data_IF_575003821588
#
_entry.id   IF_575003821588
#
_cell.length_a   1.000
_cell.length_b   1.000
_cell.length_c   1.000
_cell.angle_alpha   90.00
_cell.angle_beta   90.00
_cell.angle_gamma   90.00
#
_symmetry.space_group_name_H-M   'P 1'
#
loop_
_entity.id
_entity.type
_entity.pdbx_description
1 polymer ?
#
# COMPACT_ATOMS: atom_id res chain seq x y z
N UNK A 1 24.72 -32.58 -33.88
CA UNK A 1 23.61 -31.76 -32.96
C UNK A 1 23.46 -32.23 -31.77
N UNK A 2 23.60 -31.71 -30.99
CA UNK A 2 23.71 -32.47 -29.75
C UNK A 2 22.17 -31.48 -28.92
N UNK A 3 21.04 -32.47 -28.62
CA UNK A 3 19.70 -32.11 -28.30
C UNK A 3 20.25 -31.89 -26.55
N UNK A 4 20.56 -30.34 -26.20
CA UNK A 4 20.34 -29.69 -24.68
C UNK A 4 19.37 -30.12 -24.12
N UNK A 5 18.96 -31.38 -23.50
CA UNK A 5 17.93 -30.87 -22.96
C UNK A 5 18.08 -30.22 -21.32
N UNK A 6 17.10 -29.11 -21.58
CA UNK A 6 16.84 -27.92 -20.12
C UNK A 6 16.36 -29.01 -18.90
N UNK A 7 17.35 -29.11 -18.21
CA UNK A 7 17.47 -29.65 -16.95
C UNK A 7 17.02 -28.63 -15.79
N UNK A 8 15.12 -28.76 -15.78
CA UNK A 8 14.82 -27.34 -14.68
C UNK A 8 14.69 -27.80 -13.17
N UNK A 9 16.13 -28.30 -12.82
CA UNK A 9 15.58 -28.89 -11.71
C UNK A 9 17.53 -27.90 -10.69
N UNK A 10 18.18 -27.16 -11.64
CA UNK A 10 18.80 -26.73 -11.18
C UNK A 10 19.02 -24.96 -10.25
N UNK A 11 17.12 -24.62 -10.87
CA UNK A 11 16.96 -23.14 -10.28
C UNK A 11 17.00 -23.57 -8.39
N UNK A 12 18.27 -22.79 -7.65
CA UNK A 12 18.33 -22.75 -6.34
C UNK A 12 16.79 -22.11 -6.17
N UNK A 13 15.59 -22.77 -5.83
CA UNK A 13 14.65 -22.00 -4.96
C UNK A 13 15.34 -20.81 -3.35
N UNK A 14 16.34 -20.27 -3.40
CA UNK A 14 15.54 -19.05 -2.97
C UNK A 14 14.31 -18.83 -2.28
N UNK A 15 13.79 -19.53 -1.19
CA UNK A 15 12.59 -19.46 -0.64
C UNK A 15 12.26 -18.02 -0.18
N UNK A 16 12.28 -17.13 -1.33
CA UNK A 16 11.19 -16.29 -1.20
C UNK A 16 9.98 -16.64 -0.98
N UNK A 17 9.65 -16.71 -0.08
CA UNK A 17 8.00 -17.42 0.05
C UNK A 17 6.99 -16.21 0.07
N UNK A 18 7.19 -16.80 -1.26
CA UNK A 18 5.48 -16.29 -1.98
C UNK A 18 4.54 -16.67 -1.21
N UNK A 19 4.25 -15.87 -0.28
CA UNK A 19 2.85 -15.51 0.39
C UNK A 19 1.90 -15.17 -0.38
N UNK A 20 1.05 -15.81 -1.49
CA UNK A 20 0.21 -15.59 -1.72
C UNK A 20 -0.91 -14.47 -1.04
N UNK A 21 -0.90 -13.76 -1.07
CA UNK A 21 -2.12 -13.00 -0.01
C UNK A 21 -3.25 -12.92 0.57
N UNK A 22 -3.65 -14.70 0.86
CA UNK A 22 -4.03 -15.81 1.26
C UNK A 22 -4.01 -15.54 2.59
N UNK A 23 -2.29 -15.80 3.18
CA UNK A 23 -2.15 -15.56 4.90
C UNK A 23 -3.24 -14.44 5.06
N UNK A 24 -3.97 -14.99 6.00
CA UNK A 24 -4.76 -14.63 7.10
C UNK A 24 -4.25 -13.25 7.07
N UNK A 25 -4.65 -12.45 7.44
CA UNK A 25 -3.79 -11.18 8.55
C UNK A 25 -4.18 -11.66 9.81
N UNK A 26 -3.01 -12.08 10.36
CA UNK A 26 -2.82 -12.46 11.44
C UNK A 26 -1.84 -11.46 12.47
N UNK A 27 -2.67 -10.85 13.39
CA UNK A 27 -1.47 -10.94 14.41
C UNK A 27 -0.95 -11.89 14.70
N UNK A 28 0.56 -12.06 14.84
CA UNK A 28 1.40 -13.34 14.79
C UNK A 28 1.49 -13.31 16.59
N UNK A 29 1.03 -11.99 17.06
CA UNK A 29 1.20 -11.97 18.65
C UNK A 29 0.49 -12.00 19.71
N UNK A 30 0.46 -12.93 20.80
CA UNK A 30 -0.34 -12.64 21.49
C UNK A 30 -0.72 -11.70 22.15
N UNK A 31 -1.60 -11.20 22.97
CA UNK A 31 -1.62 -10.01 23.58
C UNK A 31 -0.81 -9.98 25.15
N UNK A 32 -0.50 -10.42 25.12
CA UNK A 32 0.49 -10.55 26.45
C UNK A 32 1.70 -10.21 26.60
N UNK A 33 2.18 -9.74 24.88
CA UNK A 33 3.94 -9.57 25.12
C UNK A 33 3.78 -7.68 24.66
N UNK A 34 4.51 -7.62 26.11
CA UNK A 34 5.17 -6.22 26.03
C UNK A 34 5.65 -5.64 24.38
N UNK A 35 6.62 -6.08 23.24
CA UNK A 35 7.15 -6.28 22.55
C UNK A 35 6.45 -6.58 21.52
N UNK A 36 5.07 -6.51 21.63
CA UNK A 36 3.94 -7.13 20.18
C UNK A 36 3.75 -5.58 19.62
N UNK A 37 4.05 -5.21 18.21
CA UNK A 37 3.38 -4.47 17.59
C UNK A 37 1.93 -3.57 17.73
N UNK A 38 1.98 -2.53 17.67
CA UNK A 38 0.21 -2.21 17.71
C UNK A 38 -0.08 -1.76 16.62
N UNK A 39 1.00 -2.23 15.60
CA UNK A 39 0.05 -2.52 14.12
C UNK A 39 0.12 -3.19 13.09
N UNK A 40 -0.97 -4.07 12.58
CA UNK A 40 -0.92 -5.12 11.62
C UNK A 40 -0.26 -5.17 10.51
N UNK A 41 0.65 -6.46 10.39
CA UNK A 41 1.28 -6.76 9.55
C UNK A 41 0.71 -6.46 7.74
N UNK A 42 1.33 -6.17 7.08
CA UNK A 42 1.01 -5.84 5.93
C UNK A 42 1.48 -7.27 4.87
N UNK A 43 0.81 -8.39 4.82
CA UNK A 43 1.46 -9.56 4.83
C UNK A 43 1.84 -10.28 5.60
N UNK A 44 2.61 -11.59 5.80
CA UNK A 44 3.07 -12.41 6.31
C UNK A 44 4.58 -11.68 6.78
N UNK A 45 5.21 -11.44 6.50
CA UNK A 45 6.41 -10.82 7.21
C UNK A 45 6.93 -9.03 7.04
N UNK A 46 5.00 -8.49 6.58
CA UNK A 46 5.10 -7.17 6.70
C UNK A 46 5.68 -5.95 5.29
N UNK A 47 6.00 -7.10 4.50
CA UNK A 47 7.34 -6.54 3.49
C UNK A 47 6.01 -7.13 2.03
N UNK A 48 4.92 -6.92 1.96
CA UNK A 48 3.93 -7.38 1.09
C UNK A 48 4.26 -5.95 0.05
N UNK A 49 3.86 -4.47 0.71
CA UNK A 49 3.87 -3.98 -0.49
C UNK A 49 5.51 -3.47 -1.32
N UNK A 50 5.96 -3.62 -0.24
CA UNK A 50 7.60 -3.40 -1.37
C UNK A 50 7.49 -5.18 -2.21
N UNK A 51 6.98 -5.90 -1.59
CA UNK A 51 6.92 -7.07 -3.11
C UNK A 51 6.26 -6.54 -4.08
N UNK A 52 4.95 -5.69 -3.72
CA UNK A 52 4.47 -5.18 -5.04
C UNK A 52 5.26 -4.25 -6.21
N UNK A 53 6.05 -3.57 -5.11
CA UNK A 53 6.91 -2.34 -5.91
C UNK A 53 7.41 -2.97 -6.73
N UNK A 54 8.32 -4.04 -6.52
CA UNK A 54 9.57 -4.45 -6.91
C UNK A 54 8.95 -5.44 -8.30
N UNK A 55 7.94 -6.22 -7.98
CA UNK A 55 6.86 -6.09 -9.67
C UNK A 55 6.59 -5.14 -10.29
N UNK A 56 6.23 -4.62 -10.05
CA UNK A 56 6.06 -2.96 -10.71
C UNK A 56 7.51 -2.47 -11.39
N UNK A 57 8.48 -2.29 -10.67
CA UNK A 57 9.59 -1.65 -10.91
C UNK A 57 10.62 -2.70 -12.16
N UNK A 58 10.34 -4.11 -11.82
CA UNK A 58 11.05 -5.37 -12.60
C UNK A 58 10.80 -5.74 -13.62
N UNK A 59 9.36 -5.76 -14.14
CA UNK A 59 8.82 -6.69 -14.50
C UNK A 59 8.22 -5.15 -15.97
N UNK A 60 8.81 -5.15 -17.26
CA UNK A 60 8.44 -3.46 -18.04
C UNK A 60 6.88 -3.78 -18.49
N UNK A 61 6.64 -5.17 -18.51
CA UNK A 61 4.93 -5.61 -19.41
C UNK A 61 4.25 -5.17 -18.22
N UNK A 62 4.58 -5.60 -16.94
CA UNK A 62 3.52 -5.11 -16.05
C UNK A 62 3.32 -3.89 -15.72
N UNK A 63 4.78 -2.79 -15.59
CA UNK A 63 4.49 -2.03 -15.19
C UNK A 63 3.74 -1.24 -16.36
N UNK A 64 4.30 -1.26 -18.08
CA UNK A 64 3.11 -0.80 -18.82
C UNK A 64 1.70 -0.80 -19.00
N UNK A 65 1.46 -2.21 -18.20
CA UNK A 65 -0.66 -2.27 -18.20
C UNK A 65 -0.87 -1.72 -17.27
N UNK A 66 -0.04 -1.34 -15.38
CA UNK A 66 -0.35 -0.73 -14.47
C UNK A 66 -0.52 0.80 -15.35
N UNK A 67 0.38 1.41 -15.68
CA UNK A 67 0.40 3.02 -16.23
C UNK A 67 -0.81 3.24 -17.21
N UNK A 68 -0.90 2.03 -18.18
CA UNK A 68 -2.02 2.43 -19.29
C UNK A 68 -3.22 2.36 -18.45
N UNK A 69 -3.31 1.57 -17.63
CA UNK A 69 -4.85 1.58 -16.82
C UNK A 69 -5.06 3.15 -15.75
N UNK A 70 -3.78 3.28 -15.59
CA UNK A 70 -3.71 4.53 -14.48
C UNK A 70 -4.27 5.99 -15.60
N UNK A 71 -3.71 6.24 -16.76
CA UNK A 71 -3.90 6.86 -17.74
C UNK A 71 -5.53 6.92 -18.23
N UNK A 72 -5.63 5.39 -18.02
CA UNK A 72 -7.28 5.79 -18.65
C UNK A 72 -8.40 5.83 -17.47
N UNK A 73 -7.64 6.12 -16.08
CA UNK A 73 -8.54 6.68 -14.82
C UNK A 73 -8.19 7.98 -14.85
N UNK A 74 -7.25 8.44 -14.89
CA UNK A 74 -6.84 9.84 -15.28
C UNK A 74 -7.72 11.05 -15.96
N UNK A 75 -7.69 9.95 -17.08
CA UNK A 75 -8.22 10.69 -18.69
C UNK A 75 -7.91 12.34 -18.70
N UNK A 76 -8.35 12.89 -18.90
CA UNK A 76 -8.60 14.50 -18.84
C UNK A 76 -8.73 15.12 -17.17
N UNK A 77 -8.56 14.10 -16.23
CA UNK A 77 -8.36 14.60 -14.90
C UNK A 77 -9.92 14.93 -14.50
N UNK A 78 -9.88 15.16 -13.30
CA UNK A 78 -10.78 15.88 -12.17
C UNK A 78 -12.02 16.92 -13.18
N UNK A 79 -13.14 16.99 -13.16
CA UNK A 79 -13.99 17.76 -13.69
C UNK A 79 -14.99 18.35 -12.70
N UNK A 80 -14.71 19.78 -12.60
CA UNK A 80 -16.44 20.70 -11.90
C UNK A 80 -16.01 21.56 -12.25
N UNK A 81 -17.57 22.45 -12.02
CA UNK A 81 -18.23 23.26 -12.30
C UNK A 81 -16.66 24.80 -11.85
N UNK A 82 -16.02 24.74 -10.90
CA UNK A 82 -14.98 25.86 -10.41
C UNK A 82 -13.63 24.95 -10.32
N UNK A 83 -13.62 25.51 -11.62
CA UNK A 83 -11.73 25.10 -11.90
C UNK A 83 -10.80 25.63 -10.80
N UNK A 84 -10.99 26.62 -10.70
CA UNK A 84 -9.89 27.52 -9.16
C UNK A 84 -9.70 26.41 -7.88
N UNK A 85 -10.81 25.47 -7.83
CA UNK A 85 -10.59 24.65 -6.77
C UNK A 85 -9.51 23.10 -6.91
N UNK A 86 -8.75 23.03 -8.19
CA UNK A 86 -8.12 22.18 -8.61
C UNK A 86 -7.11 22.07 -8.42
N UNK A 87 -6.72 23.82 -8.72
CA UNK A 87 -5.44 23.72 -8.71
C UNK A 87 -4.47 24.17 -7.71
N UNK A 88 -4.80 24.08 -6.47
CA UNK A 88 -4.37 24.02 -5.24
C UNK A 88 -5.12 22.56 -4.15
N UNK A 89 -4.15 21.61 -4.06
CA UNK A 89 -5.12 20.80 -3.10
C UNK A 89 -4.09 20.74 -1.54
N UNK A 90 -2.78 21.77 -1.43
CA UNK A 90 -2.24 21.64 -0.23
C UNK A 90 -0.99 22.78 -0.59
N UNK A 91 -0.36 23.00 0.63
CA UNK A 91 0.85 24.37 0.78
C UNK A 91 1.64 23.46 0.16
N UNK A 92 1.96 22.58 -0.29
CA UNK A 92 3.65 22.39 -1.38
C UNK A 92 3.41 22.60 -2.77
N UNK A 93 1.59 23.20 -3.12
CA UNK A 93 2.03 23.66 -4.43
C UNK A 93 0.76 22.25 -5.39
N UNK A 94 0.54 20.96 -4.53
CA UNK A 94 -0.22 19.93 -5.62
C UNK A 94 -1.75 20.22 -5.82
N UNK A 95 -1.92 19.94 -7.49
CA UNK A 95 -2.83 20.16 -7.69
C UNK A 95 -3.74 18.89 -7.15
N UNK A 96 -4.91 19.00 -7.42
CA UNK A 96 -6.17 18.29 -7.20
C UNK A 96 -6.12 16.82 -8.23
N UNK A 97 -5.49 17.40 -9.76
CA UNK A 97 -4.96 16.44 -10.48
C UNK A 97 -3.97 15.54 -9.93
N UNK A 98 -2.68 15.94 -9.50
CA UNK A 98 -1.06 14.95 -9.32
C UNK A 98 -2.14 14.45 -8.31
N UNK A 99 -2.58 14.66 -6.82
CA UNK A 99 -3.18 13.38 -6.15
C UNK A 99 -4.15 13.19 -6.69
N UNK A 100 -5.34 13.12 -7.54
CA UNK A 100 -5.57 11.97 -8.13
C UNK A 100 -4.63 11.17 -9.01
N UNK A 101 -3.64 11.32 -9.91
CA UNK A 101 -2.53 10.89 -10.01
C UNK A 101 -2.39 9.94 -9.41
N UNK A 102 -1.96 9.91 -8.03
CA UNK A 102 -0.80 9.34 -7.19
C UNK A 102 -1.67 8.31 -6.41
N UNK A 103 -3.43 8.53 -6.54
CA UNK A 103 -4.58 7.88 -5.76
C UNK A 103 -4.93 6.59 -7.01
N UNK A 104 -4.69 6.92 -8.47
CA UNK A 104 -5.08 6.17 -9.24
C UNK A 104 -3.83 4.88 -9.24
N UNK A 105 -2.29 5.77 -9.44
CA UNK A 105 -1.42 4.41 -9.02
C UNK A 105 -1.72 3.80 -8.04
N UNK A 106 -1.75 4.31 -6.47
CA UNK A 106 -1.48 3.38 -5.63
C UNK A 106 -2.88 2.13 -5.68
N UNK A 107 -4.09 2.96 -6.22
CA UNK A 107 -4.86 1.82 -6.26
C UNK A 107 -4.99 0.50 -6.89
N UNK A 108 -4.15 0.67 -8.06
CA UNK A 108 -3.93 0.18 -9.50
C UNK A 108 -2.64 -1.22 -8.69
N UNK A 109 -1.88 -0.48 -8.04
CA UNK A 109 -0.74 -0.99 -7.52
C UNK A 109 -1.03 -2.05 -6.38
N UNK A 110 -1.52 -1.01 -5.47
CA UNK A 110 -2.01 -1.54 -3.92
C UNK A 110 -3.53 -2.27 -3.75
N UNK A 111 -4.44 -2.14 -4.21
CA UNK A 111 -5.59 -1.81 -4.21
C UNK A 111 -6.41 -1.33 -3.78
N UNK A 112 -5.10 -0.04 -3.31
CA UNK A 112 -6.13 0.49 -2.36
C UNK A 112 -5.56 1.85 -2.08
N UNK A 113 -5.49 2.97 -1.41
CA UNK A 113 -4.83 4.11 -1.42
C UNK A 113 -5.04 5.21 0.04
N UNK A 114 -4.08 6.11 0.60
CA UNK A 114 -4.04 6.40 1.45
C UNK A 114 -4.35 8.23 1.38
N UNK A 115 -5.13 9.34 2.21
CA UNK A 115 -4.96 10.51 1.94
C UNK A 115 -4.72 11.23 3.28
N UNK A 116 -4.35 12.10 3.88
CA UNK A 116 -3.93 13.13 5.07
C UNK A 116 -5.14 14.39 4.74
N UNK A 117 -6.15 14.57 5.57
CA UNK A 117 -6.72 15.35 5.09
C UNK A 117 -6.76 16.23 6.68
N UNK A 118 -6.66 17.36 6.48
CA UNK A 118 -6.52 18.72 7.36
C UNK A 118 -7.31 19.53 6.94
N UNK A 119 -7.93 19.80 8.28
CA UNK A 119 -9.07 20.66 8.72
C UNK A 119 -8.62 22.24 9.05
N UNK A 120 -9.49 22.93 8.32
CA UNK A 120 -9.17 24.75 8.48
C UNK A 120 -9.46 24.80 10.04
N UNK A 121 -8.79 26.05 10.65
CA UNK A 121 -8.34 26.15 12.03
C UNK A 121 -9.64 26.31 13.01
N UNK A 122 -11.07 26.29 12.04
CA UNK A 122 -12.29 27.06 12.79
C UNK A 122 -13.04 25.27 12.87
N UNK A 123 -12.25 24.14 11.94
CA UNK A 123 -13.08 22.68 11.94
C UNK A 123 -14.36 22.81 10.88
N UNK A 124 -14.31 24.02 10.17
CA UNK A 124 -15.33 23.88 9.17
C UNK A 124 -15.35 23.08 8.00
N UNK A 125 -14.15 23.37 7.54
CA UNK A 125 -14.01 23.02 6.00
C UNK A 125 -12.60 22.02 6.05
N UNK A 126 -12.71 20.85 4.86
CA UNK A 126 -10.98 20.82 4.56
C UNK A 126 -10.13 21.86 3.94
N UNK A 127 -8.94 22.01 4.66
CA UNK A 127 -8.32 22.80 4.10
C UNK A 127 -6.72 22.91 3.54
N UNK A 128 -6.65 21.35 3.83
CA UNK A 128 -5.42 20.38 2.71
C UNK A 128 -5.35 18.98 2.55
N UNK A 129 -4.89 18.53 1.68
CA UNK A 129 -5.06 17.33 1.48
C UNK A 129 -3.85 16.80 0.78
N UNK A 130 -3.16 15.36 1.37
CA UNK A 130 -1.93 15.20 0.90
C UNK A 130 -2.02 13.69 0.60
N UNK A 131 -1.35 13.12 -0.60
CA UNK A 131 -1.36 11.92 -0.78
C UNK A 131 0.05 11.38 0.46
N UNK A 132 -0.73 10.12 0.75
CA UNK A 132 0.32 9.44 1.54
C UNK A 132 0.53 8.16 0.80
N UNK A 133 2.00 7.67 0.91
CA UNK A 133 2.55 6.45 0.10
C UNK A 133 1.76 5.40 0.61
N UNK A 134 0.89 4.70 0.03
CA UNK A 134 0.81 3.50 0.54
C UNK A 134 1.37 2.36 1.42
N UNK A 135 2.46 2.75 0.99
CA UNK A 135 3.84 1.27 1.40
C UNK A 135 3.94 1.98 2.82
N UNK A 136 3.71 3.21 2.81
CA UNK A 136 4.16 3.99 4.38
C UNK A 136 3.41 3.30 5.27
N UNK A 137 1.95 3.12 4.93
CA UNK A 137 0.78 2.68 6.00
C UNK A 137 0.76 1.12 6.09
N UNK A 138 0.73 1.53 8.13
CA UNK A 138 -0.04 0.15 8.38
C UNK A 138 -0.97 0.83 9.61
N UNK A 139 -2.18 -0.19 9.38
CA UNK A 139 -3.26 -0.06 10.45
C UNK A 139 -2.86 -0.59 11.55
N UNK A 140 -3.85 0.32 12.21
CA UNK A 140 -4.04 0.08 13.38
C UNK A 140 -5.14 -1.53 14.14
N UNK A 141 -4.82 -1.80 14.95
CA UNK A 141 -5.73 -3.03 15.51
C UNK A 141 -7.25 -2.75 15.66
N UNK A 142 -8.23 -3.32 15.21
CA UNK A 142 -9.58 -3.00 14.84
C UNK A 142 -9.98 -2.75 16.78
N UNK A 143 -10.82 -2.13 17.09
CA UNK A 143 -11.69 -1.74 18.38
C UNK A 143 -12.63 -2.78 18.27
N UNK A 144 -12.95 -2.53 19.64
CA UNK A 144 -14.49 -3.47 20.09
C UNK A 144 -15.77 -2.98 18.79
N UNK A 145 -15.71 -2.03 18.12
CA UNK A 145 -16.48 -2.17 17.56
C UNK A 145 -16.49 -2.51 16.02
N UNK A 146 -15.20 -3.21 15.61
CA UNK A 146 -14.38 -4.10 14.50
C UNK A 146 -14.41 -2.83 13.92
N UNK A 147 -13.54 -1.29 13.95
CA UNK A 147 -13.45 -0.46 13.25
C UNK A 147 -11.57 -0.07 13.26
N UNK A 148 -10.97 0.00 12.43
CA UNK A 148 -9.51 0.68 12.56
C UNK A 148 -9.64 2.09 13.18
N UNK A 149 -9.52 2.48 14.28
CA UNK A 149 -8.84 3.59 15.09
C UNK A 149 -7.80 4.27 14.51
N UNK A 150 -6.92 4.39 13.90
CA UNK A 150 -5.82 4.59 13.04
C UNK A 150 -5.10 3.97 12.25
N UNK A 151 -3.63 4.72 12.20
CA UNK A 151 -2.55 4.20 11.04
C UNK A 151 -1.31 5.00 11.63
N UNK A 152 -0.37 3.89 11.78
CA UNK A 152 1.19 4.15 11.73
C UNK A 152 1.51 4.46 10.67
N UNK A 153 2.87 5.83 10.53
CA UNK A 153 3.47 5.80 8.74
C UNK A 153 4.73 5.82 9.05
N UNK A 154 5.23 5.12 8.31
CA UNK A 154 7.07 4.94 8.56
C UNK A 154 7.41 4.20 6.64
N UNK A 155 8.56 5.35 6.56
CA UNK A 155 8.75 4.95 4.71
C UNK A 155 9.88 3.95 5.02
N UNK A 156 10.33 3.47 6.23
CA UNK A 156 11.33 2.46 6.36
C UNK A 156 11.06 1.37 7.60
N UNK A 157 9.57 0.49 6.81
CA UNK A 157 9.25 -0.84 7.49
C UNK A 157 10.41 -1.45 7.14
N UNK A 158 10.33 -2.61 8.32
CA UNK A 158 11.22 -3.92 8.49
C UNK A 158 10.57 -5.46 8.74
N UNK A 159 10.90 -6.22 7.99
CA UNK A 159 10.80 -7.78 7.66
C UNK A 159 10.34 -7.86 8.66
N UNK A 160 9.39 -9.09 9.40
CA UNK A 160 8.77 -9.28 11.22
C UNK A 160 8.91 -11.02 10.72
N UNK A 161 10.31 -11.44 10.70
CA UNK A 161 10.13 -12.66 10.83
C UNK A 161 9.62 -13.98 11.96
N UNK A 162 10.35 -13.06 13.14
CA UNK A 162 10.44 -13.80 14.28
C UNK A 162 9.99 -12.78 15.48
N UNK A 163 9.43 -13.32 16.53
CA UNK A 163 9.07 -11.95 17.74
C UNK A 163 10.46 -10.60 18.47
N UNK A 164 12.05 -11.47 17.94
CA UNK A 164 12.45 -10.12 17.96
C UNK A 164 12.35 -9.06 17.06
N UNK A 165 11.62 -8.17 17.45
CA UNK A 165 11.09 -6.94 16.73
C UNK A 165 12.05 -5.51 17.53
N UNK A 166 12.70 -5.04 16.91
CA UNK A 166 13.81 -3.80 16.80
C UNK A 166 13.03 -2.76 16.62
N UNK A 167 11.61 -2.50 16.26
CA UNK A 167 10.82 -1.22 15.95
C UNK A 167 11.04 -0.12 16.51
N UNK A 168 10.54 0.32 17.35
CA UNK A 168 10.12 1.52 18.42
C UNK A 168 8.90 1.81 17.72
N UNK A 169 7.63 1.27 17.77
CA UNK A 169 6.54 1.78 17.56
C UNK A 169 5.74 3.28 18.58
N UNK A 170 6.15 3.03 19.51
CA UNK A 170 6.22 4.70 20.45
C UNK A 170 6.41 5.82 19.83
N UNK A 171 7.89 5.75 18.61
CA UNK A 171 8.12 7.20 18.13
C UNK A 171 7.80 7.32 16.42
N UNK A 172 6.91 5.83 16.53
CA UNK A 172 6.18 5.87 14.71
C UNK A 172 5.17 7.65 14.69
N UNK A 173 5.57 8.20 13.62
CA UNK A 173 3.84 8.97 13.57
C UNK A 173 2.47 7.96 12.98
N UNK A 174 1.66 9.19 13.67
CA UNK A 174 0.15 7.90 13.85
C UNK A 174 -1.00 9.33 13.46
N UNK A 175 -2.09 8.51 12.57
CA UNK A 175 -3.33 9.16 12.17
C UNK A 175 -4.30 8.69 12.67
N UNK A 176 -5.45 9.68 13.26
CA UNK A 176 -6.87 8.91 13.46
C UNK A 176 -7.02 8.42 12.28
N UNK A 177 -8.09 7.61 12.18
CA UNK A 177 -9.19 7.65 10.76
C UNK A 177 -10.09 8.74 11.11
N UNK A 178 -10.26 8.76 9.10
CA UNK A 178 -11.19 9.49 8.75
C UNK A 178 -12.36 9.26 9.26
N UNK A 179 -12.88 10.28 10.49
CA UNK A 179 -14.19 10.49 11.07
C UNK A 179 -14.33 11.71 10.90
N UNK A 180 -15.88 12.55 10.14
CA UNK A 180 -16.33 13.52 10.26
C UNK A 180 -16.96 14.21 11.22
N UNK A 181 -17.39 13.25 12.54
CA UNK A 181 -18.07 13.88 13.74
C UNK A 181 -16.90 14.15 14.35
N UNK A 182 -15.82 13.67 14.52
CA UNK A 182 -14.46 13.81 15.45
C UNK A 182 -13.10 15.35 14.86
N UNK A 183 -13.77 15.75 13.96
CA UNK A 183 -13.09 16.84 12.95
C UNK A 183 -12.79 18.17 13.40
N UNK A 184 -13.55 18.58 15.42
CA UNK A 184 -12.79 19.54 16.31
C UNK A 184 -11.69 18.67 16.74
N UNK A 185 -11.81 17.77 17.16
CA UNK A 185 -10.48 17.14 17.94
C UNK A 185 -9.54 16.61 17.69
N UNK A 186 -9.72 15.94 16.49
CA UNK A 186 -8.71 15.15 15.04
C UNK A 186 -8.67 16.46 13.94
N UNK A 187 -7.59 17.46 14.38
CA UNK A 187 -7.32 18.21 13.36
C UNK A 187 -6.82 17.49 11.75
N UNK A 188 -6.04 16.31 12.05
CA UNK A 188 -5.21 15.71 10.79
C UNK A 188 -5.96 14.36 11.01
N UNK A 189 -6.56 13.91 9.99
CA UNK A 189 -7.16 12.19 10.16
C UNK A 189 -7.02 11.55 8.73
N UNK A 190 -6.59 10.49 9.07
CA UNK A 190 -6.18 9.88 7.55
C UNK A 190 -7.67 9.09 7.37
N UNK A 191 -7.66 9.49 5.59
CA UNK A 191 -8.63 8.86 4.77
C UNK A 191 -8.24 7.54 4.16
N UNK A 192 -8.15 6.15 4.84
CA UNK A 192 -8.24 4.93 4.20
C UNK A 192 -8.78 3.98 3.41
N UNK A 193 -8.57 4.17 2.30
CA UNK A 193 -9.57 3.21 1.30
C UNK A 193 -9.00 1.97 1.08
N UNK A 194 -9.87 1.22 1.61
CA UNK A 194 -9.62 -0.18 1.26
C UNK A 194 -11.19 -1.31 0.60
N UNK A 195 -11.09 -1.22 -0.38
CA UNK A 195 -12.42 -2.29 -0.50
C UNK A 195 -12.65 -3.00 -0.62
N UNK A 196 -14.07 -3.65 -0.01
CA UNK A 196 -14.45 -4.61 0.43
C UNK A 196 -13.89 -5.90 -0.69
N UNK A 197 -13.23 -6.92 0.05
CA UNK A 197 -12.91 -8.12 -0.34
C UNK A 197 -13.00 -9.12 0.29
N UNK A 198 -13.17 -10.38 -0.24
CA UNK A 198 -13.70 -11.69 0.89
C UNK A 198 -12.52 -11.98 1.51
N UNK A 199 -12.05 -12.58 2.86
CA UNK A 199 -11.07 -12.88 3.08
C UNK A 199 -9.72 -11.87 3.64
N UNK A 200 -10.09 -10.42 3.15
CA UNK A 200 -9.34 -9.30 3.75
C UNK A 200 -9.76 -8.59 4.76
N UNK A 201 -9.35 -8.33 5.87
CA UNK A 201 -9.74 -7.27 6.93
C UNK A 201 -9.10 -5.99 7.10
N UNK A 202 -7.60 -5.94 6.73
CA UNK A 202 -7.01 -4.37 7.59
C UNK A 202 -6.36 -4.16 5.95
N UNK A 203 -5.61 -4.97 4.99
CA UNK A 203 -5.37 -4.05 3.86
C UNK A 203 -5.99 -4.60 2.44
N UNK A 204 -6.10 -3.97 1.31
CA UNK A 204 -6.34 -4.35 -0.04
C UNK A 204 -5.54 -5.30 -0.59
N UNK A 205 -5.59 -5.76 -1.69
CA UNK A 205 -5.31 -6.61 -2.99
C UNK A 205 -5.46 -6.15 -3.76
N UNK A 206 -4.45 -5.55 -4.67
CA UNK A 206 -4.65 -5.86 -6.03
C UNK A 206 -5.83 -6.41 -7.50
N UNK A 207 -6.01 -6.09 -8.29
CA UNK A 207 -6.47 -6.82 -9.22
C UNK A 207 -6.18 -7.87 -9.69
N UNK A 208 -4.71 -7.29 -9.79
CA UNK A 208 -4.01 -8.55 -10.71
C UNK A 208 -3.11 -9.37 -9.98
N UNK A 209 -3.45 -9.39 -8.46
CA UNK A 209 -2.74 -10.42 -7.34
C UNK A 209 -2.77 -12.36 -8.08
N UNK A 210 -3.76 -12.44 -8.24
CA UNK A 210 -3.91 -14.02 -9.33
C UNK A 210 -3.24 -14.31 -10.52
N UNK A 211 -2.22 -12.85 -10.86
CA UNK A 211 -1.09 -13.09 -12.01
C UNK A 211 0.24 -13.17 -11.34
N UNK A 212 -0.07 -12.32 -10.07
CA UNK A 212 1.58 -12.10 -9.59
C UNK A 212 2.85 -13.17 -9.95
N UNK A 213 2.64 -14.83 -9.84
CA UNK A 213 3.61 -15.48 -10.20
C UNK A 213 3.67 -15.14 -11.85
N UNK A 214 3.18 -15.03 -12.45
CA UNK A 214 3.13 -14.85 -13.95
C UNK A 214 4.19 -13.49 -13.75
N UNK A 215 4.04 -12.63 -13.21
CA UNK A 215 4.95 -11.42 -13.56
C UNK A 215 6.55 -11.73 -12.89
N UNK A 216 6.35 -12.37 -11.86
CA UNK A 216 7.68 -12.76 -11.19
C UNK A 216 7.96 -14.10 -12.22
N UNK A 217 7.58 -14.75 -12.90
CA UNK A 217 8.17 -15.58 -13.74
C UNK A 217 8.71 -14.65 -15.15
N UNK A 218 7.61 -14.01 -15.27
CA UNK A 218 8.80 -12.94 -16.80
C UNK A 218 10.48 -12.30 -16.26
N UNK A 219 10.12 -11.73 -14.83
CA UNK A 219 11.05 -11.10 -14.18
C UNK A 219 12.43 -12.24 -14.11
N UNK A 220 11.92 -13.53 -14.12
CA UNK A 220 13.44 -14.19 -13.96
C UNK A 220 13.86 -14.53 -15.34
N UNK A 221 12.76 -14.93 -16.42
CA UNK A 221 13.56 -15.38 -17.90
C UNK A 221 13.84 -13.57 -18.49
N UNK A 222 13.91 -12.07 -18.21
CA UNK A 222 14.24 -11.47 -18.42
C UNK A 222 15.62 -11.38 -17.84
N UNK A 223 16.04 -11.48 -16.35
CA UNK A 223 17.12 -11.68 -15.59
C UNK A 223 17.82 -13.13 -16.35
N UNK A 224 17.90 -13.99 -16.92
CA UNK A 224 18.04 -15.19 -17.99
C UNK A 224 18.81 -14.49 -18.64
N UNK A 225 17.89 -13.68 -19.91
CA UNK A 225 18.64 -13.16 -20.87
C UNK A 225 20.08 -11.88 -20.96
N UNK A 226 19.48 -11.56 -19.60
CA UNK A 226 20.59 -9.93 -19.54
C UNK A 226 21.93 -11.30 -19.26
N UNK A 227 21.67 -12.19 -18.52
CA UNK A 227 23.00 -13.14 -17.69
C UNK A 227 23.72 -13.67 -19.14
N UNK A 228 23.34 -14.06 -19.60
CA UNK A 228 24.01 -14.81 -21.08
C UNK A 228 24.07 -14.28 -22.39
#
# INVERSE_FOLDING_TARGET
MENTKFNFSSIKKEKMSVNNGFDRESNPYREDHPDTPKYMKFGSDNMYPEYLISLYNQSSTHASCVNAIVQAITGEGLITDDEDILKVANREGESWNDIFGKVALDYKLFGGYALEIIYSRDRSKIAEVYHVDFSHVRAMEKNDRNKIPGFYISSEWKPIWNYNIQQDDKELPQLPAFNLQKRADEPKQMLYHNPYRPGQQYYPLPDYVGGSKVIDLDQEVDNFHISN
#
